data_IF_959586613656
#
_entry.id   IF_959586613656
#
_cell.length_a   1.000
_cell.length_b   1.000
_cell.length_c   1.000
_cell.angle_alpha   90.00
_cell.angle_beta   90.00
_cell.angle_gamma   90.00
#
_symmetry.space_group_name_H-M   'P 1'
#
loop_
_entity.id
_entity.type
_entity.pdbx_description
1 polymer ?
#
# COMPACT_ATOMS: atom_id res chain seq x y z
N UNK A 1 -19.44 35.11 -8.76
CA UNK A 1 -17.78 35.44 -9.26
C UNK A 1 -16.96 35.38 -7.76
N UNK A 2 -17.71 35.39 -6.50
CA UNK A 2 -17.10 35.22 -5.02
C UNK A 2 -17.13 33.83 -4.80
N UNK A 3 -17.77 32.73 -5.51
CA UNK A 3 -18.68 31.40 -5.09
C UNK A 3 -17.15 30.80 -5.98
N UNK A 4 -17.14 31.57 -7.26
CA UNK A 4 -16.72 30.73 -8.39
C UNK A 4 -14.63 31.00 -7.83
N UNK A 5 -14.59 32.02 -7.40
CA UNK A 5 -12.72 31.88 -7.03
C UNK A 5 -12.92 30.87 -5.58
N UNK A 6 -13.99 30.37 -4.55
CA UNK A 6 -13.72 29.69 -3.29
C UNK A 6 -14.00 28.06 -4.13
N UNK A 7 -14.67 28.30 -5.36
CA UNK A 7 -14.51 26.70 -5.74
C UNK A 7 -13.33 26.32 -6.55
N UNK A 8 -12.83 27.55 -7.51
CA UNK A 8 -11.68 26.82 -7.34
C UNK A 8 -10.28 27.03 -6.48
N UNK A 9 -11.01 27.92 -5.31
CA UNK A 9 -9.59 27.31 -4.46
C UNK A 9 -10.18 25.91 -3.77
N UNK A 10 -10.66 25.26 -3.42
CA UNK A 10 -10.96 24.10 -2.96
C UNK A 10 -10.84 23.12 -3.92
N UNK A 11 -10.95 23.09 -5.24
CA UNK A 11 -10.42 22.30 -6.14
C UNK A 11 -8.71 21.91 -6.38
N UNK A 12 -8.29 23.33 -6.15
CA UNK A 12 -6.59 23.16 -6.08
C UNK A 12 -6.17 22.10 -4.67
N UNK A 13 -6.74 22.75 -3.77
CA UNK A 13 -6.64 22.08 -2.67
C UNK A 13 -6.93 20.74 -2.37
N UNK A 14 -7.98 20.39 -3.20
CA UNK A 14 -8.30 18.94 -3.11
C UNK A 14 -7.15 17.67 -4.10
N UNK A 15 -6.55 18.87 -5.27
CA UNK A 15 -5.94 18.17 -6.09
C UNK A 15 -4.38 18.13 -5.88
N UNK A 16 -3.93 18.86 -5.16
CA UNK A 16 -3.02 19.04 -4.20
C UNK A 16 -3.20 18.11 -3.07
N UNK A 17 -4.07 17.72 -2.35
CA UNK A 17 -4.16 16.57 -1.01
C UNK A 17 -4.13 15.15 -1.72
N UNK A 18 -4.90 15.00 -2.82
CA UNK A 18 -4.92 13.78 -3.84
C UNK A 18 -3.11 13.79 -4.51
N UNK A 19 -2.39 14.45 -5.15
CA UNK A 19 -1.14 14.10 -5.06
C UNK A 19 -0.48 13.83 -3.95
N UNK A 20 -0.40 14.37 -2.90
CA UNK A 20 0.25 14.10 -1.97
C UNK A 20 0.11 12.80 -1.11
N UNK A 21 -0.84 12.59 -1.06
CA UNK A 21 -2.03 11.26 -0.66
C UNK A 21 -0.81 10.10 -1.32
N UNK A 22 -1.16 10.16 -2.35
CA UNK A 22 -0.48 8.93 -4.21
C UNK A 22 0.85 9.32 -3.67
N UNK A 23 1.61 9.92 -3.82
CA UNK A 23 3.06 10.21 -3.34
C UNK A 23 3.43 9.74 -2.09
N UNK A 24 2.85 10.05 -0.76
CA UNK A 24 3.46 9.74 0.40
C UNK A 24 3.12 8.27 0.68
N UNK A 25 1.49 7.67 0.38
CA UNK A 25 1.58 6.08 0.07
C UNK A 25 2.43 5.34 -0.74
N UNK A 26 2.73 5.60 -1.73
CA UNK A 26 4.36 4.53 -2.42
C UNK A 26 5.42 4.90 -1.81
N UNK A 27 5.88 6.01 -1.34
CA UNK A 27 6.92 5.80 -0.05
C UNK A 27 6.52 4.79 0.91
N UNK A 28 5.52 4.59 1.78
CA UNK A 28 4.93 3.98 2.86
C UNK A 28 5.07 2.47 2.60
N UNK A 29 4.36 2.41 1.27
CA UNK A 29 4.55 0.70 0.39
C UNK A 29 6.26 0.60 0.38
N UNK A 30 7.17 1.21 -0.13
CA UNK A 30 8.81 0.67 -0.48
C UNK A 30 9.51 0.76 1.65
N UNK A 31 8.66 1.24 2.26
CA UNK A 31 9.57 1.39 3.43
C UNK A 31 8.83 0.14 4.56
N UNK A 32 7.57 -0.35 3.93
CA UNK A 32 6.67 -1.70 4.34
C UNK A 32 7.84 -3.12 3.68
N UNK A 33 8.04 -2.94 2.56
CA UNK A 33 8.46 -3.58 1.99
C UNK A 33 10.35 -3.70 2.63
N UNK A 34 10.78 -2.65 2.60
CA UNK A 34 12.03 -2.58 3.32
C UNK A 34 11.90 -3.73 4.80
N UNK A 35 10.66 -3.03 5.55
CA UNK A 35 10.53 -3.47 6.84
C UNK A 35 10.72 -4.74 6.90
N UNK A 36 9.64 -5.33 5.88
CA UNK A 36 9.77 -7.04 5.67
C UNK A 36 10.68 -7.92 5.38
N UNK A 37 11.70 -6.84 4.49
CA UNK A 37 12.82 -7.92 4.33
C UNK A 37 13.83 -8.20 5.42
N UNK A 38 13.69 -7.28 6.30
CA UNK A 38 14.48 -7.18 7.63
C UNK A 38 14.01 -7.76 8.20
N UNK A 39 12.31 -8.35 8.50
CA UNK A 39 11.26 -9.32 9.35
C UNK A 39 12.42 -10.63 8.69
N UNK A 40 11.95 -11.00 7.59
CA UNK A 40 12.39 -12.11 6.85
C UNK A 40 14.13 -12.37 7.77
N UNK A 41 14.97 -11.40 7.44
CA UNK A 41 16.21 -11.79 8.03
C UNK A 41 15.97 -12.35 9.19
N UNK A 42 15.42 -11.67 10.21
CA UNK A 42 15.27 -12.20 11.94
C UNK A 42 14.51 -13.34 11.70
N UNK A 43 13.86 -13.44 11.26
CA UNK A 43 13.22 -15.03 10.96
C UNK A 43 13.92 -15.85 10.78
N UNK A 44 14.80 -15.91 9.44
CA UNK A 44 15.17 -17.19 9.33
C UNK A 44 16.87 -17.31 10.33
N UNK A 45 17.33 -16.36 11.06
CA UNK A 45 18.12 -16.31 11.87
C UNK A 45 17.73 -16.81 13.36
N UNK A 46 16.80 -16.70 13.70
CA UNK A 46 15.80 -17.73 14.70
C UNK A 46 15.48 -18.52 14.61
N UNK A 47 15.44 -19.05 13.32
CA UNK A 47 15.26 -20.81 13.00
C UNK A 47 16.56 -21.52 13.05
N UNK A 48 17.87 -20.62 12.96
CA UNK A 48 19.49 -20.93 13.23
C UNK A 48 19.64 -20.92 11.90
N UNK A 49 19.05 -20.25 10.93
CA UNK A 49 19.83 -20.20 9.37
C UNK A 49 20.41 -19.06 9.23
N UNK A 50 21.87 -19.01 8.96
CA UNK A 50 22.45 -18.24 9.11
C UNK A 50 23.10 -17.94 7.74
N UNK A 51 23.19 -18.47 6.36
CA UNK A 51 23.05 -18.29 4.96
C UNK A 51 22.24 -18.85 3.85
N UNK A 52 22.22 -18.13 2.89
CA UNK A 52 21.23 -18.87 2.08
C UNK A 52 21.84 -19.30 0.96
N UNK A 53 21.00 -20.26 0.22
CA UNK A 53 22.04 -20.48 -0.66
C UNK A 53 21.20 -19.58 -2.10
N UNK A 54 21.37 -19.30 -2.92
CA UNK A 54 20.93 -18.97 -4.08
C UNK A 54 20.84 -20.53 -5.72
N UNK A 55 19.95 -20.14 -6.01
CA UNK A 55 19.52 -20.98 -7.12
C UNK A 55 21.13 -20.92 -8.64
N UNK A 56 21.88 -20.10 -8.48
CA UNK A 56 22.85 -20.05 -8.64
C UNK A 56 24.52 -20.82 -7.73
N UNK A 57 24.23 -21.74 -7.00
CA UNK A 57 24.99 -22.04 -5.86
C UNK A 57 25.53 -21.43 -5.34
N UNK A 58 25.67 -19.68 -5.19
CA UNK A 58 26.10 -18.91 -4.41
C UNK A 58 25.72 -19.24 -3.12
N UNK A 59 26.52 -19.05 -1.81
CA UNK A 59 26.24 -18.63 -0.39
C UNK A 59 25.94 -17.37 -0.21
N UNK A 60 25.47 -17.13 0.45
CA UNK A 60 25.16 -15.57 0.80
C UNK A 60 24.96 -15.35 2.48
N UNK A 61 25.70 -15.00 3.21
CA UNK A 61 24.85 -14.81 4.61
C UNK A 61 24.09 -13.66 4.86
N UNK A 62 22.87 -13.93 5.81
CA UNK A 62 21.30 -13.65 6.06
C UNK A 62 21.53 -12.06 6.12
N UNK A 63 22.70 -11.58 6.93
CA UNK A 63 22.36 -10.72 6.98
C UNK A 63 23.39 -9.54 6.31
N UNK A 64 24.01 -9.88 5.30
CA UNK A 64 24.49 -9.33 3.89
C UNK A 64 23.53 -9.54 2.89
N UNK A 65 22.98 -10.63 2.52
CA UNK A 65 21.84 -10.48 1.79
C UNK A 65 21.30 -9.10 1.32
N UNK A 66 21.22 -8.71 0.11
CA UNK A 66 20.19 -7.71 -0.57
C UNK A 66 18.78 -8.25 -0.98
N UNK A 67 18.00 -7.54 -1.42
CA UNK A 67 16.61 -7.77 -1.60
C UNK A 67 16.97 -8.54 -3.10
N UNK A 68 17.96 -8.61 -3.25
CA UNK A 68 17.66 -9.29 -4.82
C UNK A 68 18.22 -10.80 -4.42
N UNK A 69 18.80 -10.93 -3.70
CA UNK A 69 19.16 -12.30 -3.12
C UNK A 69 17.87 -12.80 -2.73
N UNK A 70 17.24 -12.37 -1.63
CA UNK A 70 15.59 -12.81 -1.42
C UNK A 70 14.87 -12.75 -2.63
N UNK A 71 15.08 -12.07 -3.30
CA UNK A 71 14.23 -12.42 -4.80
C UNK A 71 14.39 -13.57 -5.06
N UNK A 72 15.59 -13.66 -5.33
CA UNK A 72 15.73 -15.20 -6.28
C UNK A 72 16.30 -15.71 -5.54
N UNK A 73 16.24 -16.32 -3.92
CA UNK A 73 16.16 -17.36 -3.46
C UNK A 73 14.78 -17.53 -3.28
N UNK A 74 13.49 -16.74 -2.87
CA UNK A 74 12.06 -16.96 -2.80
C UNK A 74 11.18 -17.33 -3.88
N UNK A 75 12.13 -17.21 -4.83
CA UNK A 75 11.94 -17.25 -6.38
C UNK A 75 10.93 -16.46 -6.92
N UNK A 76 10.91 -15.25 -6.14
CA UNK A 76 9.95 -13.76 -6.52
C UNK A 76 9.82 -13.40 -8.23
N UNK A 77 9.35 -13.96 -8.95
CA UNK A 77 9.34 -13.27 -10.56
C UNK A 77 7.64 -13.86 -10.76
N UNK A 78 7.38 -12.70 -11.85
CA UNK A 78 5.76 -12.96 -12.44
C UNK A 78 5.70 -14.48 -13.17
N UNK A 79 6.76 -15.05 -13.33
CA UNK A 79 6.32 -16.74 -14.17
C UNK A 79 5.99 -17.21 -12.60
N UNK A 80 5.88 -16.80 -11.66
CA UNK A 80 5.83 -17.61 -10.62
C UNK A 80 4.31 -17.55 -9.97
N UNK A 81 3.18 -18.46 -9.92
CA UNK A 81 1.69 -18.33 -10.05
C UNK A 81 1.79 -17.85 -9.03
N UNK A 82 2.21 -18.19 -7.49
CA UNK A 82 2.17 -17.80 -5.83
C UNK A 82 2.10 -16.23 -6.10
N UNK A 83 3.05 -16.04 -6.89
CA UNK A 83 3.73 -14.15 -6.53
C UNK A 83 2.64 -13.50 -7.50
N UNK A 84 1.86 -14.03 -8.57
CA UNK A 84 0.72 -13.17 -9.33
C UNK A 84 -0.60 -13.91 -8.71
N UNK A 85 -0.71 -14.53 -7.85
CA UNK A 85 -2.05 -14.85 -7.21
C UNK A 85 -1.75 -13.61 -5.70
N UNK A 86 -0.61 -13.85 -5.33
CA UNK A 86 -0.50 -12.56 -4.12
C UNK A 86 -0.74 -11.02 -4.82
N UNK A 87 -0.03 -11.03 -5.63
CA UNK A 87 -0.51 -9.46 -6.47
C UNK A 87 -2.09 -9.13 -6.54
N UNK A 88 -2.47 -10.06 -7.00
CA UNK A 88 -4.07 -9.78 -7.40
C UNK A 88 -5.07 -10.06 -5.59
N UNK A 89 -4.34 -10.39 -5.01
CA UNK A 89 -5.32 -10.51 -3.73
C UNK A 89 -4.71 -9.18 -3.33
N UNK A 90 -3.40 -8.52 -3.28
CA UNK A 90 -2.97 -7.35 -2.94
C UNK A 90 -3.73 -6.36 -3.66
N UNK A 91 -4.04 -6.28 -5.05
CA UNK A 91 -5.02 -5.36 -5.54
C UNK A 91 -6.48 -5.27 -5.30
N UNK A 92 -6.86 -6.70 -5.04
CA UNK A 92 -8.18 -6.62 -4.92
C UNK A 92 -8.29 -5.63 -3.19
N UNK A 93 -7.71 -5.96 -2.38
CA UNK A 93 -8.18 -5.38 -0.78
C UNK A 93 -7.53 -3.51 -1.21
N UNK A 94 -7.16 -3.10 -2.17
CA UNK A 94 -6.79 -1.57 -1.79
C UNK A 94 -8.36 -1.50 -2.42
N UNK A 95 -8.93 -2.01 -3.83
CA UNK A 95 -10.26 -1.51 -4.20
C UNK A 95 -11.67 -1.93 -3.22
N UNK A 96 -11.31 -3.24 -2.42
CA UNK A 96 -12.61 -3.43 -1.02
C UNK A 96 -12.15 -2.27 -0.17
N UNK A 97 -10.85 -1.61 0.00
CA UNK A 97 -10.55 -0.47 1.02
C UNK A 97 -11.20 0.58 0.68
N UNK A 98 -10.88 1.03 -0.32
CA UNK A 98 -11.88 2.20 -1.21
C UNK A 98 -13.63 1.96 -1.46
N UNK A 99 -14.14 0.77 -1.50
CA UNK A 99 -14.90 0.59 -1.68
C UNK A 99 -15.92 0.31 -0.40
N UNK A 100 -15.16 0.38 0.84
CA UNK A 100 -16.19 0.35 2.30
C UNK A 100 -15.91 1.90 2.76
N UNK A 101 -14.90 2.25 2.46
CA UNK A 101 -14.62 3.96 2.81
C UNK A 101 -15.64 4.41 1.84
N UNK A 102 -16.19 4.61 0.89
CA UNK A 102 -16.80 5.37 0.08
C UNK A 102 -18.21 5.36 0.14
N UNK A 103 -18.45 4.06 0.68
CA UNK A 103 -19.74 3.56 1.50
C UNK A 103 -20.35 4.25 2.67
N UNK A 104 -19.08 4.50 3.89
CA UNK A 104 -19.03 5.25 4.83
C UNK A 104 -19.34 6.36 5.00
N UNK A 105 -18.65 6.88 4.13
CA UNK A 105 -18.64 8.33 3.62
C UNK A 105 -20.09 8.89 3.39
N UNK A 106 -20.29 7.99 1.90
CA UNK A 106 -21.76 8.05 1.80
C UNK A 106 -22.71 8.62 2.86
N UNK A 107 -22.77 7.05 3.68
CA UNK A 107 -24.30 7.36 4.68
C UNK A 107 -23.76 8.11 6.09
N UNK A 108 -22.69 8.83 5.89
CA UNK A 108 -21.88 9.97 6.97
C UNK A 108 -22.97 11.35 6.23
N UNK A 109 -22.82 11.45 5.15
CA UNK A 109 -22.90 12.63 3.84
C UNK A 109 -24.64 13.06 3.85
N UNK A 110 -24.96 11.54 3.88
CA UNK A 110 -26.58 11.02 3.77
C UNK A 110 -26.94 12.04 5.13
N UNK A 111 -26.95 11.34 6.58
CA UNK A 111 -26.92 12.13 7.55
C UNK A 111 -27.06 13.12 8.28
N UNK A 112 -26.18 13.90 7.52
CA UNK A 112 -25.64 15.04 7.68
C UNK A 112 -26.95 16.32 6.65
N UNK A 113 -27.32 15.29 5.88
CA UNK A 113 -27.95 16.06 4.85
C UNK A 113 -29.50 16.11 5.37
N UNK A 114 -29.84 14.64 6.35
CA UNK A 114 -31.11 14.35 6.60
C UNK A 114 -31.33 15.57 7.80
N UNK A 115 -30.15 15.74 8.69
CA UNK A 115 -30.45 16.82 9.44
C UNK A 115 -30.31 18.27 9.51
N UNK A 116 -29.95 18.40 8.20
CA UNK A 116 -29.81 20.16 7.76
C UNK A 116 -31.38 20.38 7.29
N UNK A 117 -31.55 19.69 6.16
CA UNK A 117 -32.67 19.84 5.49
C UNK A 117 -34.08 20.09 6.18
N UNK A 118 -34.73 19.27 7.21
CA UNK A 118 -35.26 19.36 8.27
C UNK A 118 -35.77 21.01 8.76
N UNK A 119 -34.62 21.56 8.47
CA UNK A 119 -34.73 23.13 9.08
C UNK A 119 -34.86 24.44 7.67
N UNK A 120 -35.00 24.04 7.20
CA UNK A 120 -35.27 25.47 5.98
C UNK A 120 -36.84 25.14 5.43
N UNK A 121 -37.44 24.97 6.02
CA UNK A 121 -38.77 25.31 5.49
C UNK A 121 -39.44 26.02 6.33
#
# INVERSE_FOLDING_TARGET
KRTDALDALGNTTAATGKGFAIGSAALTALALLASYIEEIKIGLLHIGQTAITLPDGAERLVQEASIVDFMEFYQINLMNPLVLVGVFIGAMMSFLFCGLTMNAVGRAAESMRSEVLPHTW
#
